data_IF_568149776032
#
_entry.id   IF_568149776032
#
_cell.length_a   1.000
_cell.length_b   1.000
_cell.length_c   1.000
_cell.angle_alpha   90.00
_cell.angle_beta   90.00
_cell.angle_gamma   90.00
#
_symmetry.space_group_name_H-M   'P 1'
#
loop_
_entity.id
_entity.type
_entity.pdbx_description
1 polymer ?
#
# COMPACT_ATOMS: atom_id res chain seq x y z
N UNK A 1 2.82 -7.03 -28.29
CA UNK A 1 2.11 -8.53 -27.57
C UNK A 1 3.17 -9.31 -27.15
N UNK A 2 3.65 -9.92 -28.10
CA UNK A 2 4.40 -11.54 -27.95
C UNK A 2 5.40 -11.65 -27.05
N UNK A 3 6.07 -10.25 -26.87
CA UNK A 3 7.72 -9.68 -26.23
C UNK A 3 7.06 -9.95 -24.74
N UNK A 4 5.77 -9.18 -24.54
CA UNK A 4 5.12 -9.32 -22.96
C UNK A 4 5.45 -10.39 -22.56
N UNK A 5 4.19 -11.56 -23.34
CA UNK A 5 4.14 -12.97 -23.14
C UNK A 5 5.35 -13.64 -22.42
N UNK A 6 6.22 -13.39 -23.08
CA UNK A 6 7.81 -14.42 -23.02
C UNK A 6 8.47 -13.72 -21.95
N UNK A 7 8.27 -12.62 -21.54
CA UNK A 7 8.86 -12.24 -20.55
C UNK A 7 8.18 -12.44 -18.87
N UNK A 8 6.93 -12.32 -18.99
CA UNK A 8 5.86 -12.74 -17.92
C UNK A 8 6.37 -14.27 -17.67
N UNK A 9 6.30 -15.16 -18.60
CA UNK A 9 6.78 -16.87 -18.23
C UNK A 9 7.95 -16.54 -18.16
N UNK A 10 9.46 -15.53 -18.24
CA UNK A 10 10.21 -16.02 -17.71
C UNK A 10 10.26 -15.45 -16.11
N UNK A 11 9.52 -14.45 -16.07
CA UNK A 11 9.42 -13.93 -14.42
C UNK A 11 8.59 -14.93 -13.36
N UNK A 12 7.56 -15.50 -14.49
CA UNK A 12 6.65 -16.79 -13.66
C UNK A 12 7.99 -18.12 -12.94
N UNK A 13 8.71 -18.31 -14.18
CA UNK A 13 9.72 -19.21 -14.36
C UNK A 13 11.04 -18.66 -13.16
N UNK A 14 10.81 -17.89 -12.48
CA UNK A 14 12.09 -17.10 -11.80
C UNK A 14 12.94 -16.63 -12.53
N UNK A 15 13.48 -16.59 -14.11
CA UNK A 15 14.94 -16.73 -14.63
C UNK A 15 14.70 -14.81 -14.81
N UNK A 16 13.56 -14.06 -14.47
CA UNK A 16 13.69 -12.37 -14.52
C UNK A 16 13.02 -11.92 -13.87
N UNK A 17 13.32 -11.21 -12.30
CA UNK A 17 12.89 -10.65 -11.35
C UNK A 17 11.90 -10.06 -11.50
N UNK A 18 10.57 -10.19 -10.45
CA UNK A 18 9.15 -9.57 -10.99
C UNK A 18 9.32 -8.38 -11.04
N UNK A 19 8.40 -7.68 -12.51
CA UNK A 19 8.37 -5.94 -12.29
C UNK A 19 8.19 -5.28 -11.26
N UNK A 20 9.13 -4.46 -11.04
CA UNK A 20 9.67 -3.63 -9.56
C UNK A 20 7.99 -2.84 -8.78
N UNK A 21 7.32 -2.74 -10.06
CA UNK A 21 5.62 -2.13 -9.83
C UNK A 21 5.18 -3.62 -9.13
N UNK A 22 5.01 -4.42 -9.54
CA UNK A 22 4.62 -5.56 -9.38
C UNK A 22 5.27 -6.20 -7.79
N UNK A 23 6.37 -6.33 -7.79
CA UNK A 23 6.81 -6.65 -6.71
C UNK A 23 6.48 -5.55 -5.04
N UNK A 24 6.79 -4.30 -5.91
CA UNK A 24 6.20 -3.21 -4.39
C UNK A 24 4.66 -3.21 -4.40
N UNK A 25 3.85 -3.72 -5.31
CA UNK A 25 2.45 -3.87 -5.01
C UNK A 25 2.32 -4.89 -4.19
N UNK A 26 3.36 -5.93 -4.45
CA UNK A 26 3.12 -7.36 -3.71
C UNK A 26 3.74 -7.09 -2.24
N UNK A 27 4.87 -6.33 -2.17
CA UNK A 27 5.00 -6.08 -0.75
C UNK A 27 3.97 -4.79 -0.01
N UNK A 28 3.48 -4.12 -0.57
CA UNK A 28 1.95 -3.04 -0.15
C UNK A 28 0.86 -4.01 0.41
N UNK A 29 0.90 -5.04 -0.56
CA UNK A 29 -0.37 -6.00 0.34
C UNK A 29 -0.17 -6.81 1.08
N UNK A 30 0.95 -7.12 1.37
CA UNK A 30 1.78 -7.98 2.82
C UNK A 30 1.80 -7.45 3.18
N UNK A 31 2.18 -5.93 3.74
CA UNK A 31 2.08 -5.24 4.64
C UNK A 31 1.12 -4.65 5.58
N UNK A 32 0.47 -4.12 4.33
CA UNK A 32 -1.33 -4.12 4.66
C UNK A 32 -2.11 -5.09 5.23
N UNK A 33 -1.83 -6.18 4.90
CA UNK A 33 -2.40 -7.13 5.90
C UNK A 33 -2.00 -7.14 7.26
N UNK A 34 -1.36 -6.21 8.06
CA UNK A 34 -1.04 -6.11 9.52
C UNK A 34 -1.84 -5.09 10.10
N UNK A 35 -2.63 -4.16 9.68
CA UNK A 35 -3.44 -3.55 10.01
C UNK A 35 -4.37 -4.10 10.63
N UNK A 36 -5.19 -4.10 11.61
CA UNK A 36 -5.96 -4.34 12.68
C UNK A 36 -7.20 -3.40 12.68
N UNK A 37 -8.54 -3.13 12.64
CA UNK A 37 -9.14 -2.64 12.71
C UNK A 37 -9.07 -1.29 14.05
N UNK A 38 -8.29 -2.07 14.75
CA UNK A 38 -7.66 -0.88 16.23
C UNK A 38 -6.89 -0.10 15.89
N UNK A 39 -6.19 -0.28 14.53
CA UNK A 39 -5.10 0.57 14.44
C UNK A 39 -5.59 1.76 13.41
N UNK A 40 -6.81 1.99 13.01
CA UNK A 40 -7.94 2.44 12.40
C UNK A 40 -9.18 3.16 12.68
N UNK A 41 -9.16 4.46 13.38
CA UNK A 41 -10.16 5.24 14.17
C UNK A 41 -10.93 6.10 13.25
N UNK A 42 -12.32 5.63 12.89
CA UNK A 42 -13.40 6.19 12.46
C UNK A 42 -13.36 7.90 13.12
N UNK A 43 -13.73 9.05 12.46
CA UNK A 43 -13.88 10.44 13.16
C UNK A 43 -15.09 10.52 13.02
N UNK A 44 -15.29 10.55 11.62
CA UNK A 44 -16.78 11.72 10.97
C UNK A 44 -16.60 11.24 9.55
N UNK A 45 -17.71 11.73 8.75
CA UNK A 45 -17.86 11.75 7.02
C UNK A 45 -16.62 11.82 6.39
N UNK A 46 -16.06 10.49 6.10
CA UNK A 46 -15.06 10.35 5.70
C UNK A 46 -13.75 10.47 5.99
N UNK A 47 -13.72 10.79 7.50
CA UNK A 47 -12.47 10.60 8.04
C UNK A 47 -11.77 9.51 8.78
N UNK A 48 -10.64 9.31 8.51
CA UNK A 48 -10.19 8.26 9.49
C UNK A 48 -8.92 8.40 10.11
N UNK A 49 -8.51 8.13 11.01
CA UNK A 49 -7.28 8.35 11.91
C UNK A 49 -6.36 7.13 11.81
N UNK A 50 -5.16 6.81 11.63
CA UNK A 50 -4.30 5.93 11.12
C UNK A 50 -3.10 5.97 12.07
N UNK A 51 -3.03 5.23 12.84
CA UNK A 51 -1.46 5.20 13.92
C UNK A 51 -0.56 4.16 13.17
N UNK A 52 0.41 4.83 13.11
CA UNK A 52 1.68 4.14 12.61
C UNK A 52 2.21 3.32 13.33
N UNK A 53 2.50 1.48 12.45
CA UNK A 53 2.68 0.75 13.12
C UNK A 53 4.45 0.55 13.87
N UNK A 54 5.04 1.55 12.79
CA UNK A 54 6.55 2.12 13.06
C UNK A 54 6.54 2.45 14.15
N UNK A 55 6.14 3.33 13.98
CA UNK A 55 6.31 4.64 15.23
C UNK A 55 4.55 4.84 15.92
N UNK A 56 4.34 4.26 17.11
CA UNK A 56 3.37 4.28 17.75
C UNK A 56 3.23 6.52 18.20
N UNK A 57 3.82 7.34 18.00
CA UNK A 57 4.12 8.31 18.25
C UNK A 57 3.41 9.46 16.61
N UNK A 58 3.53 8.60 15.89
CA UNK A 58 2.88 8.99 14.29
C UNK A 58 1.03 8.57 14.54
N UNK A 59 0.19 9.94 14.20
CA UNK A 59 -1.38 9.38 13.63
C UNK A 59 -1.49 10.09 12.44
N UNK A 60 -1.65 9.18 11.53
CA UNK A 60 -1.65 10.14 10.24
C UNK A 60 -3.54 10.26 10.39
N UNK A 61 -4.33 11.29 9.31
CA UNK A 61 -5.57 11.49 9.34
C UNK A 61 -5.74 11.77 7.58
N UNK A 62 -6.53 10.89 7.02
CA UNK A 62 -6.74 10.34 6.15
C UNK A 62 -8.21 11.19 5.84
N UNK A 63 -8.51 11.87 4.98
CA UNK A 63 -9.84 12.15 4.53
C UNK A 63 -10.12 11.58 3.17
N UNK A 64 -10.75 11.03 3.03
CA UNK A 64 -11.32 10.26 1.27
C UNK A 64 -11.79 10.95 0.61
N UNK A 65 -12.74 12.09 1.37
CA UNK A 65 -13.75 13.31 0.13
C UNK A 65 -12.86 14.37 -0.54
N UNK A 66 -12.27 15.17 0.64
CA UNK A 66 -10.96 15.62 -0.04
C UNK A 66 -9.69 15.36 -0.79
N UNK A 67 -9.67 13.59 -0.46
CA UNK A 67 -8.75 13.25 -1.05
C UNK A 67 -7.04 13.32 -0.75
N UNK A 68 -7.34 13.63 0.80
CA UNK A 68 -6.03 13.98 1.25
C UNK A 68 -5.55 13.33 2.71
N UNK A 69 -3.77 12.97 2.89
CA UNK A 69 -3.66 12.61 3.83
C UNK A 69 -2.36 13.36 4.82
N UNK A 70 -2.35 13.03 6.17
CA UNK A 70 -1.14 13.53 6.80
C UNK A 70 -0.24 12.68 6.49
N UNK A 71 0.22 11.91 5.69
CA UNK A 71 1.13 10.78 5.57
C UNK A 71 2.42 11.61 4.71
N UNK A 72 3.28 11.50 5.03
CA UNK A 72 4.55 12.27 4.43
C UNK A 72 4.75 11.64 3.14
N UNK A 73 4.54 10.81 2.89
CA UNK A 73 4.43 10.31 1.12
C UNK A 73 3.18 10.36 0.68
N UNK A 74 2.15 11.39 1.20
CA UNK A 74 0.97 11.16 0.28
C UNK A 74 0.97 12.69 -0.67
N UNK A 75 0.74 12.67 -1.96
CA UNK A 75 0.53 14.08 -2.86
C UNK A 75 -0.22 14.81 -2.41
#
# INVERSE_FOLDING_TARGET
LPYYALKQRRQDLGFEGPDMEVKKRQEILQRSKVFTAADVAHVEDARYTIRSRSDPSKVYDVDIDAYTCTCCDYP
#
